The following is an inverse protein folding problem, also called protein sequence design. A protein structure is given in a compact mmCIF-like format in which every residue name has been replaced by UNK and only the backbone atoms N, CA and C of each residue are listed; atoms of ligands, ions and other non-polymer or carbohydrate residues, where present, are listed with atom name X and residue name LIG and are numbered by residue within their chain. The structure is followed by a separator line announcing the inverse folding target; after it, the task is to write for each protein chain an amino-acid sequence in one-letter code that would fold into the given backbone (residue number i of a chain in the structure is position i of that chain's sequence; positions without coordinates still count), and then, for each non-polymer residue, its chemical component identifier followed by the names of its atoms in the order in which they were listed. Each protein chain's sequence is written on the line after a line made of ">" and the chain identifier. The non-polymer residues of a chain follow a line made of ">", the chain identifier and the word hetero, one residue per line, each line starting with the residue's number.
data_IF_088545515069
#
_entry.id   IF_088545515069
#
_cell.length_a   1.000
_cell.length_b   1.000
_cell.length_c   1.000
_cell.angle_alpha   90.00
_cell.angle_beta   90.00
_cell.angle_gamma   90.00
#
_symmetry.space_group_name_H-M   'P 1'
#
loop_
_entity.id
_entity.type
_entity.pdbx_description
1 polymer ?
#
# COMPACT_ATOMS: atom_id res chain seq x y z
N UNK A 1 33.67 8.95 -30.02
CA UNK A 1 32.22 8.41 -30.54
C UNK A 1 32.33 6.75 -30.16
N UNK A 2 30.59 6.48 -30.51
CA UNK A 2 30.16 5.20 -29.99
C UNK A 2 30.75 4.15 -30.93
N UNK A 3 31.24 2.99 -30.32
CA UNK A 3 31.58 2.19 -31.76
C UNK A 3 30.11 1.93 -32.31
N UNK A 4 30.24 1.00 -33.40
CA UNK A 4 29.12 0.58 -33.84
C UNK A 4 28.10 -0.58 -33.06
N UNK A 5 26.85 0.02 -32.83
CA UNK A 5 25.67 -0.94 -32.40
C UNK A 5 25.63 -0.03 -30.69
N UNK A 6 26.88 0.80 -30.66
CA UNK A 6 26.79 1.24 -29.37
C UNK A 6 25.22 1.86 -28.44
N UNK A 7 24.98 1.77 -27.24
CA UNK A 7 24.19 2.35 -26.76
C UNK A 7 24.66 3.72 -25.78
N UNK A 8 23.76 4.62 -26.26
CA UNK A 8 23.14 5.53 -25.44
C UNK A 8 22.80 5.67 -24.24
N UNK A 9 22.67 6.71 -23.30
CA UNK A 9 21.44 6.96 -22.15
C UNK A 9 21.75 8.27 -21.82
N UNK A 10 20.66 8.89 -21.47
CA UNK A 10 20.38 10.18 -21.10
C UNK A 10 19.65 9.96 -19.95
N UNK A 11 19.94 11.42 -18.26
CA UNK A 11 19.41 11.62 -17.82
C UNK A 11 18.63 12.75 -17.55
N UNK A 12 17.61 13.30 -17.64
CA UNK A 12 16.97 14.64 -17.99
C UNK A 12 15.85 15.18 -17.21
N UNK A 13 16.05 15.82 -16.31
CA UNK A 13 14.68 16.01 -14.77
C UNK A 13 13.96 17.18 -15.95
N UNK A 14 13.82 17.55 -17.11
CA UNK A 14 13.10 18.41 -17.78
C UNK A 14 12.39 17.86 -18.93
N UNK A 15 11.30 17.87 -19.10
CA UNK A 15 10.50 17.07 -20.48
C UNK A 15 11.20 17.90 -22.24
N UNK A 16 11.34 19.50 -22.10
CA UNK A 16 12.21 20.15 -22.73
C UNK A 16 13.47 19.67 -23.30
N UNK A 17 14.34 19.42 -21.90
CA UNK A 17 15.55 18.44 -22.50
C UNK A 17 15.83 17.33 -22.83
N UNK A 18 14.78 16.47 -22.71
CA UNK A 18 14.27 15.18 -23.82
C UNK A 18 13.88 15.19 -24.67
N UNK A 19 13.02 16.46 -24.78
CA UNK A 19 12.98 17.04 -26.54
C UNK A 19 13.99 17.64 -27.60
N UNK A 20 15.06 18.01 -26.68
CA UNK A 20 15.96 18.46 -28.11
C UNK A 20 16.92 17.67 -27.55
N UNK A 21 17.34 16.88 -26.71
CA UNK A 21 18.01 15.59 -26.73
C UNK A 21 17.65 14.50 -28.15
N UNK A 22 15.88 14.11 -28.13
CA UNK A 22 15.37 13.16 -29.02
C UNK A 22 15.81 14.04 -30.62
N UNK A 23 15.55 15.13 -30.27
CA UNK A 23 15.56 15.92 -31.67
C UNK A 23 17.38 15.67 -32.11
N UNK A 24 18.24 15.90 -31.52
CA UNK A 24 19.67 15.76 -31.70
C UNK A 24 20.23 14.06 -32.22
N UNK A 25 18.97 13.15 -31.20
CA UNK A 25 19.23 11.59 -31.58
C UNK A 25 19.06 11.85 -33.11
N UNK A 26 17.98 11.86 -33.32
CA UNK A 26 17.08 11.50 -34.57
C UNK A 26 18.28 12.15 -35.86
N UNK A 27 18.70 13.75 -35.96
CA UNK A 27 19.27 14.13 -36.52
C UNK A 27 21.34 13.39 -36.78
N UNK A 28 21.75 12.77 -35.52
CA UNK A 28 22.83 11.43 -35.80
C UNK A 28 22.17 10.56 -35.84
N UNK A 29 21.12 10.16 -36.59
CA UNK A 29 20.98 8.80 -36.97
C UNK A 29 21.40 7.95 -35.96
N UNK A 30 20.37 7.90 -34.51
CA UNK A 30 19.87 7.21 -33.93
C UNK A 30 19.05 6.32 -34.38
N UNK A 31 19.15 5.18 -33.55
CA UNK A 31 17.81 4.16 -33.96
C UNK A 31 17.76 4.11 -32.66
N UNK A 32 15.87 3.37 -32.16
CA UNK A 32 15.58 2.52 -30.93
C UNK A 32 15.47 3.40 -29.96
N UNK A 33 15.19 4.97 -30.59
CA UNK A 33 14.92 5.92 -29.59
C UNK A 33 13.86 5.65 -28.32
N UNK A 34 13.98 5.55 -27.05
CA UNK A 34 12.91 5.50 -26.13
C UNK A 34 13.59 6.12 -24.85
N UNK A 35 12.36 6.87 -24.62
CA UNK A 35 11.96 7.56 -23.17
C UNK A 35 11.47 6.86 -22.27
N UNK A 36 12.07 6.51 -20.95
CA UNK A 36 11.37 5.97 -19.45
C UNK A 36 11.61 6.75 -18.49
N UNK A 37 10.63 6.46 -17.58
CA UNK A 37 10.42 7.10 -16.37
C UNK A 37 10.32 5.75 -15.04
N UNK A 38 10.87 5.81 -14.66
CA UNK A 38 10.82 4.52 -13.28
C UNK A 38 10.44 5.52 -12.23
N UNK A 39 9.50 5.43 -11.26
CA UNK A 39 8.87 5.40 -10.08
C UNK A 39 9.00 4.23 -8.96
N UNK A 40 9.62 4.62 -7.91
CA UNK A 40 9.61 3.71 -7.15
C UNK A 40 8.28 3.91 -5.86
N UNK A 41 7.46 3.14 -5.33
CA UNK A 41 6.50 3.24 -4.81
C UNK A 41 6.92 1.99 -3.57
N UNK A 42 7.13 2.38 -2.31
CA UNK A 42 8.07 1.22 -1.25
C UNK A 42 6.50 1.53 -0.38
N UNK A 43 6.19 -0.14 0.15
CA UNK A 43 4.81 -0.36 0.99
C UNK A 43 5.60 -1.09 2.38
N UNK A 44 5.05 -0.80 3.12
CA UNK A 44 5.19 -1.61 4.39
C UNK A 44 4.19 -2.47 5.05
N UNK A 45 4.21 -3.40 4.95
CA UNK A 45 3.54 -4.68 5.41
C UNK A 45 3.04 -3.75 7.36
N UNK A 46 1.41 -4.09 7.70
CA UNK A 46 1.09 -4.14 8.63
C UNK A 46 0.21 -5.00 8.84
N UNK A 47 0.19 -5.39 10.54
CA UNK A 47 -1.27 -6.22 10.79
C UNK A 47 -2.39 -5.17 10.97
N UNK A 48 -3.61 -5.47 10.74
CA UNK A 48 -4.69 -4.95 11.02
C UNK A 48 -5.86 -5.62 11.75
N UNK A 49 -6.73 -5.07 12.75
CA UNK A 49 -7.68 -5.91 12.67
C UNK A 49 -8.78 -5.25 12.15
N UNK A 50 -9.91 -5.92 11.43
CA UNK A 50 -10.72 -5.18 10.44
C UNK A 50 -11.96 -5.77 11.04
N UNK A 51 -12.51 -4.70 12.10
CA UNK A 51 -13.80 -5.34 12.81
C UNK A 51 -15.06 -5.42 11.88
N UNK A 52 -15.96 -6.46 12.59
CA UNK A 52 -17.15 -6.97 12.05
C UNK A 52 -18.06 -5.48 12.07
N UNK A 53 -18.96 -5.27 11.28
CA UNK A 53 -19.55 -4.00 11.81
C UNK A 53 -21.19 -5.12 12.56
N UNK A 54 -21.20 -4.15 13.13
CA UNK A 54 -22.57 -4.53 14.30
C UNK A 54 -23.45 -4.50 13.15
N UNK A 55 -24.64 -5.79 13.04
CA UNK A 55 -25.88 -6.05 12.45
C UNK A 55 -26.90 -5.85 12.73
N UNK A 56 -26.39 -5.81 14.79
CA UNK A 56 -27.88 -6.26 15.14
C UNK A 56 -28.89 -7.29 15.68
N UNK A 57 -27.95 -8.67 15.26
CA UNK A 57 -28.31 -10.16 15.35
C UNK A 57 -27.76 -10.34 16.76
N UNK A 58 -27.21 -9.71 17.95
CA UNK A 58 -27.39 -9.83 18.93
C UNK A 58 -28.16 -9.46 19.74
N UNK A 59 -28.83 -7.91 19.65
CA UNK A 59 -30.36 -7.38 20.58
C UNK A 59 -31.04 -8.46 21.11
N UNK A 60 -31.21 -9.52 21.79
CA UNK A 60 -32.09 -9.40 22.64
C UNK A 60 -33.41 -8.59 22.98
N UNK A 61 -34.12 -8.57 21.78
CA UNK A 61 -35.52 -7.79 22.17
C UNK A 61 -35.94 -8.40 23.54
N UNK A 62 -36.53 -8.02 24.49
CA UNK A 62 -37.24 -8.36 25.77
C UNK A 62 -38.90 -7.86 25.31
N UNK A 63 -39.11 -9.15 24.28
CA UNK A 63 -40.75 -9.00 24.12
C UNK A 63 -41.59 -9.99 25.34
N UNK A 64 -42.18 -9.39 25.52
CA UNK A 64 -43.02 -9.55 27.09
C UNK A 64 -43.88 -11.19 26.75
N UNK A 65 -43.38 -12.25 25.58
CA UNK A 65 -43.84 -13.53 25.72
C UNK A 65 -42.77 -13.87 25.50
N UNK A 66 -42.25 -14.88 26.01
CA UNK A 66 -41.51 -15.40 26.14
C UNK A 66 -41.30 -16.87 24.72
N UNK A 67 -40.23 -16.92 24.22
CA UNK A 67 -39.99 -18.14 22.90
C UNK A 67 -38.79 -17.00 22.87
N UNK A 68 -37.14 -17.55 22.66
CA UNK A 68 -36.21 -16.91 22.47
C UNK A 68 -35.86 -18.33 21.58
N UNK A 69 -35.28 -17.74 19.82
CA UNK A 69 -34.56 -18.85 19.41
C UNK A 69 -33.63 -17.91 19.09
N UNK A 70 -32.75 -17.64 18.96
CA UNK A 70 -31.06 -17.55 17.97
C UNK A 70 -30.20 -18.11 18.63
N UNK A 71 -29.20 -19.49 18.37
CA UNK A 71 -28.30 -20.14 18.18
C UNK A 71 -27.08 -19.26 18.55
N UNK A 72 -25.76 -18.96 19.77
CA UNK A 72 -24.60 -19.83 19.60
C UNK A 72 -23.91 -19.50 21.21
N UNK A 73 -23.89 -19.83 21.73
CA UNK A 73 -23.01 -20.43 23.29
C UNK A 73 -21.37 -20.51 22.51
N UNK A 74 -20.91 -19.57 22.74
CA UNK A 74 -19.74 -19.77 23.16
C UNK A 74 -18.68 -18.47 23.92
N UNK A 75 -18.84 -18.96 24.99
CA UNK A 75 -18.20 -17.57 26.18
C UNK A 75 -18.85 -17.60 27.30
N UNK A 76 -17.78 -19.47 28.11
CA UNK A 76 -16.93 -19.39 29.06
C UNK A 76 -16.12 -19.96 29.25
N UNK A 77 -14.71 -19.47 29.33
CA UNK A 77 -13.31 -20.50 29.41
C UNK A 77 -12.34 -19.39 29.34
N UNK A 78 -12.26 -18.39 29.40
CA UNK A 78 -10.91 -17.18 29.14
C UNK A 78 -11.02 -16.39 29.91
N UNK A 79 -11.41 -16.49 31.28
CA UNK A 79 -10.92 -15.45 32.43
C UNK A 79 -10.12 -16.28 33.29
N UNK A 80 -8.68 -16.36 33.28
CA UNK A 80 -8.21 -16.48 33.93
C UNK A 80 -6.45 -16.23 33.23
N UNK A 81 -5.88 -15.44 33.45
CA UNK A 81 -4.38 -14.86 33.13
C UNK A 81 -4.52 -13.52 32.74
N UNK A 82 -4.94 -12.62 33.51
CA UNK A 82 -4.04 -10.85 33.21
C UNK A 82 -3.48 -10.55 34.22
N UNK A 83 -1.94 -10.61 33.93
CA UNK A 83 -1.06 -9.38 34.60
C UNK A 83 -0.67 -8.10 34.51
N UNK A 84 -0.22 -7.45 35.51
CA UNK A 84 -0.73 -6.54 35.88
C UNK A 84 -0.25 -5.28 34.73
N UNK A 85 0.48 -5.46 33.53
CA UNK A 85 1.45 -4.50 32.92
C UNK A 85 0.68 -3.89 31.73
N UNK A 86 -1.14 -4.40 31.47
CA UNK A 86 -1.75 -3.53 30.50
C UNK A 86 -2.64 -3.21 31.11
N UNK A 87 -2.77 -2.38 32.41
CA UNK A 87 -2.94 -0.85 33.04
C UNK A 87 -2.50 0.12 32.55
N UNK A 88 -0.67 0.52 32.17
CA UNK A 88 -0.32 1.77 32.18
C UNK A 88 -1.06 2.27 30.26
N UNK A 89 -1.00 1.31 29.52
CA UNK A 89 -1.34 1.64 28.36
C UNK A 89 -2.54 2.63 27.53
N UNK A 90 -3.75 2.54 28.66
CA UNK A 90 -4.61 3.50 27.95
C UNK A 90 -5.05 4.92 28.93
N UNK A 91 -3.69 5.51 28.45
CA UNK A 91 -3.51 7.51 28.24
C UNK A 91 -3.83 8.36 27.42
N UNK A 92 -3.94 7.11 26.17
CA UNK A 92 -4.09 8.05 24.99
C UNK A 92 -5.45 8.06 23.94
N UNK A 93 -6.15 9.23 24.30
CA UNK A 93 -7.18 9.23 24.12
C UNK A 93 -7.90 9.22 22.33
N UNK A 94 -7.46 7.53 22.14
CA UNK A 94 -8.68 7.04 20.92
C UNK A 94 -9.64 6.78 21.52
N UNK A 95 -10.76 6.99 20.86
CA UNK A 95 -12.41 5.87 21.06
C UNK A 95 -12.23 4.62 20.91
N UNK A 96 -12.19 4.04 21.94
CA UNK A 96 -12.19 2.15 22.04
C UNK A 96 -13.02 2.39 21.23
N UNK A 97 -13.31 1.24 20.09
CA UNK A 97 -14.40 0.58 19.23
C UNK A 97 -14.60 -0.70 19.78
N UNK A 98 -15.33 -1.15 20.39
CA UNK A 98 -16.01 -2.03 21.57
C UNK A 98 -15.48 -3.40 20.08
N UNK A 99 -14.29 -4.19 20.80
CA UNK A 99 -14.29 -5.55 20.19
C UNK A 99 -15.48 -6.34 20.02
N UNK A 100 -15.93 -7.18 19.08
CA UNK A 100 -17.33 -7.89 19.03
C UNK A 100 -16.23 -9.72 18.30
N UNK A 101 -16.32 -10.33 19.49
CA UNK A 101 -15.58 -11.75 19.23
C UNK A 101 -16.43 -12.39 17.73
N UNK A 102 -15.67 -13.14 17.05
CA UNK A 102 -15.72 -13.52 15.95
C UNK A 102 -15.11 -12.35 14.70
N UNK A 103 -15.00 -11.55 14.90
CA UNK A 103 -13.91 -10.60 13.54
C UNK A 103 -12.71 -11.79 12.85
N UNK A 104 -12.94 -11.06 11.68
CA UNK A 104 -11.99 -12.16 11.00
C UNK A 104 -10.56 -11.55 11.20
N UNK A 105 -10.10 -12.65 11.81
CA UNK A 105 -8.58 -12.36 12.40
C UNK A 105 -7.77 -11.23 11.80
N UNK A 106 -6.21 -11.04 12.48
CA UNK A 106 -5.47 -10.48 12.15
C UNK A 106 -4.99 -10.36 10.95
N UNK A 107 -5.48 -9.15 9.61
CA UNK A 107 -5.11 -9.30 8.58
C UNK A 107 -3.65 -8.70 8.11
N UNK A 108 -2.52 -9.63 7.43
CA UNK A 108 -1.40 -8.67 6.76
C UNK A 108 -2.10 -8.04 5.76
N UNK A 109 -2.53 -6.56 5.52
CA UNK A 109 -1.81 -5.53 4.38
C UNK A 109 -0.82 -4.84 4.39
N UNK A 110 -0.50 -4.85 2.50
CA UNK A 110 0.70 -3.58 2.34
C UNK A 110 0.18 -2.39 1.99
N UNK A 111 0.50 -0.88 3.14
CA UNK A 111 0.27 -0.23 3.03
C UNK A 111 1.17 0.76 2.02
N UNK A 112 0.78 1.14 1.18
CA UNK A 112 1.73 2.52 0.90
C UNK A 112 2.17 3.63 1.24
N UNK A 113 3.65 4.06 1.83
CA UNK A 113 3.94 4.58 2.24
C UNK A 113 3.39 6.13 1.65
N UNK A 114 3.14 7.08 2.99
CA UNK A 114 2.89 7.97 2.94
C UNK A 114 3.30 9.66 2.29
N UNK A 115 5.17 9.71 2.42
CA UNK A 115 5.60 9.84 1.78
C UNK A 115 6.00 9.23 -0.16
N UNK A 116 5.53 9.94 -0.94
CA UNK A 116 5.85 9.46 -2.12
C UNK A 116 6.70 10.17 -2.94
N UNK A 117 8.00 9.48 -3.40
CA UNK A 117 9.24 10.06 -4.20
C UNK A 117 8.58 11.04 -5.05
N UNK A 118 8.30 12.03 -5.49
CA UNK A 118 8.25 12.71 -6.87
C UNK A 118 9.10 12.18 -8.36
N UNK A 119 8.82 13.03 -9.15
CA UNK A 119 9.79 12.81 -10.31
C UNK A 119 10.76 13.05 -9.94
N UNK A 120 11.85 11.73 -10.73
CA UNK A 120 13.28 12.61 -10.24
C UNK A 120 13.40 12.63 -12.13
N UNK A 121 13.44 11.69 -12.65
CA UNK A 121 13.70 12.16 -14.39
C UNK A 121 13.64 11.34 -14.92
N UNK A 122 13.31 12.04 -16.63
CA UNK A 122 13.64 10.98 -17.70
C UNK A 122 14.65 10.55 -18.11
N UNK A 123 15.20 8.96 -18.48
CA UNK A 123 15.34 7.99 -19.09
C UNK A 123 15.59 7.97 -20.61
N UNK A 124 16.57 8.79 -21.46
CA UNK A 124 16.24 8.39 -22.55
C UNK A 124 18.15 7.38 -23.32
N UNK A 125 16.88 6.66 -24.03
CA UNK A 125 17.72 5.22 -24.24
C UNK A 125 17.89 6.01 -26.18
N UNK A 126 18.96 5.14 -26.73
CA UNK A 126 19.01 5.31 -28.22
C UNK A 126 19.95 4.34 -28.42
N UNK A 127 20.35 3.64 -29.73
CA UNK A 127 21.41 2.94 -30.53
C UNK A 127 21.68 3.31 -31.89
N UNK A 128 23.25 3.44 -31.74
CA UNK A 128 23.56 3.82 -32.90
C UNK A 128 24.00 2.52 -33.66
N UNK A 129 23.49 2.20 -34.91
CA UNK A 129 23.72 0.57 -35.66
C UNK A 129 25.03 0.53 -36.47
N UNK A 130 25.15 2.20 -37.19
CA UNK A 130 26.21 2.10 -38.68
C UNK A 130 26.25 3.87 -38.37
N UNK A 131 27.72 3.49 -38.99
CA UNK A 131 28.38 4.58 -38.55
C UNK A 131 28.23 6.12 -39.42
#
# INVERSE_FOLDING_TARGET
>A
MLKQGGFFASYSPCIEQVQKTCGALRNANFELIRTIETRLVPYNSRRIDLPVPDFGFGKKIKTDNGTTASTTDVQELEEDLKTEEEKERKKNGGRKRKYVPGGVGEHIVAKKDDEIRGHTAYLTFATKFFE
#
